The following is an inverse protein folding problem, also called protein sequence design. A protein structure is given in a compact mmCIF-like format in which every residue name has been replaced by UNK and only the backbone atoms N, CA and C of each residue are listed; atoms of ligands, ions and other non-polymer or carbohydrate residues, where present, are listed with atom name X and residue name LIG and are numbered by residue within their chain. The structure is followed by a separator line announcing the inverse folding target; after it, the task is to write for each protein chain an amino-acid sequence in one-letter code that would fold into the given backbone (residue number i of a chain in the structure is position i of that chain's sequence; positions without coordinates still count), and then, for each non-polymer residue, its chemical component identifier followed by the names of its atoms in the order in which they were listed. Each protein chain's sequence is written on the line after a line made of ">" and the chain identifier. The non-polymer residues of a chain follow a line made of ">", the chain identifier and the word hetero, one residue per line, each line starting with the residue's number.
data_IF_505182094905
#
_entry.id   IF_505182094905
#
_cell.length_a   1.000
_cell.length_b   1.000
_cell.length_c   1.000
_cell.angle_alpha   90.00
_cell.angle_beta   90.00
_cell.angle_gamma   90.00
#
_symmetry.space_group_name_H-M   'P 1'
#
loop_
_entity.id
_entity.type
_entity.pdbx_description
1 polymer ?
#
# COMPACT_ATOMS: atom_id res chain seq x y z
N UNK A 1 -33.62 -84.87 13.43
CA UNK A 1 -32.78 -83.69 13.58
C UNK A 1 -32.99 -82.41 12.11
N UNK A 2 -33.44 -82.70 11.04
CA UNK A 2 -33.00 -81.87 10.06
C UNK A 2 -34.54 -80.96 9.70
N UNK A 3 -35.41 -80.37 10.82
CA UNK A 3 -36.53 -79.53 10.92
C UNK A 3 -36.06 -78.44 11.33
N UNK A 4 -35.16 -78.47 12.59
CA UNK A 4 -34.70 -77.21 13.64
C UNK A 4 -33.70 -76.55 12.58
N UNK A 5 -32.89 -76.68 11.59
CA UNK A 5 -31.92 -76.08 10.73
C UNK A 5 -32.83 -75.09 9.64
N UNK A 6 -33.34 -75.84 9.30
CA UNK A 6 -34.31 -74.72 8.14
C UNK A 6 -35.10 -73.56 8.99
N UNK A 7 -35.82 -73.57 10.00
CA UNK A 7 -36.34 -72.54 10.75
C UNK A 7 -34.85 -71.43 11.38
N UNK A 8 -33.92 -71.81 11.92
CA UNK A 8 -32.85 -71.40 11.69
C UNK A 8 -32.03 -70.20 10.57
N UNK A 9 -31.76 -71.11 9.51
CA UNK A 9 -31.54 -70.70 8.06
C UNK A 9 -32.92 -69.70 7.90
N UNK A 10 -33.80 -69.79 7.94
CA UNK A 10 -35.28 -68.70 7.29
C UNK A 10 -34.56 -67.40 8.82
N UNK A 11 -34.68 -67.43 9.97
CA UNK A 11 -34.34 -66.50 10.32
C UNK A 11 -33.01 -65.69 10.31
N UNK A 12 -32.01 -66.46 9.60
CA UNK A 12 -30.72 -65.82 9.74
C UNK A 12 -31.10 -65.11 7.95
N UNK A 13 -31.91 -65.77 7.35
CA UNK A 13 -32.29 -65.26 6.17
C UNK A 13 -32.64 -63.73 6.02
N UNK A 14 -33.81 -63.79 7.20
CA UNK A 14 -34.92 -62.39 7.39
C UNK A 14 -33.89 -61.36 8.16
N UNK A 15 -32.90 -61.31 9.19
CA UNK A 15 -32.24 -61.28 9.64
C UNK A 15 -31.39 -60.08 8.59
N UNK A 16 -30.21 -60.98 7.90
CA UNK A 16 -30.04 -60.40 6.66
C UNK A 16 -30.63 -59.08 5.41
N UNK A 17 -31.89 -59.06 5.65
CA UNK A 17 -32.68 -58.46 4.92
C UNK A 17 -32.98 -56.59 5.93
N UNK A 18 -32.50 -57.22 6.78
CA UNK A 18 -32.97 -55.82 8.06
C UNK A 18 -31.47 -55.12 8.08
N UNK A 19 -30.52 -54.90 7.10
CA UNK A 19 -29.51 -54.67 7.36
C UNK A 19 -29.68 -52.52 7.43
N UNK A 20 -28.43 -52.22 8.13
CA UNK A 20 -28.79 -50.68 8.71
C UNK A 20 -29.04 -49.93 7.99
N UNK A 21 -30.10 -49.16 8.08
CA UNK A 21 -30.54 -47.68 6.95
C UNK A 21 -29.98 -46.81 6.98
N UNK A 22 -28.48 -46.75 5.79
CA UNK A 22 -27.71 -45.63 5.63
C UNK A 22 -28.24 -44.44 6.12
N UNK A 23 -28.16 -43.56 7.03
CA UNK A 23 -28.40 -42.10 7.18
C UNK A 23 -27.75 -41.80 6.47
N UNK A 24 -27.61 -41.12 5.13
CA UNK A 24 -26.78 -39.88 4.62
C UNK A 24 -26.79 -38.75 5.30
N UNK A 25 -25.77 -38.13 5.79
CA UNK A 25 -26.01 -36.28 5.97
C UNK A 25 -26.53 -36.19 5.06
N UNK A 26 -27.45 -35.20 5.23
CA UNK A 26 -27.76 -34.34 3.82
C UNK A 26 -27.21 -33.23 3.93
N UNK A 27 -26.47 -32.62 2.84
CA UNK A 27 -25.89 -31.78 2.20
C UNK A 27 -26.50 -30.14 1.94
N UNK A 28 -26.09 -29.50 2.70
CA UNK A 28 -26.71 -27.92 2.64
C UNK A 28 -26.99 -27.60 0.99
N UNK A 29 -26.73 -27.97 0.06
CA UNK A 29 -27.20 -28.02 -1.15
C UNK A 29 -28.68 -28.30 -1.16
N UNK A 30 -28.95 -29.54 -0.61
CA UNK A 30 -30.50 -29.68 -0.55
C UNK A 30 -31.70 -28.66 -0.12
N UNK A 31 -31.10 -27.68 0.40
CA UNK A 31 -31.75 -26.67 1.01
C UNK A 31 -31.93 -25.05 0.46
N UNK A 32 -30.85 -25.30 -0.73
CA UNK A 32 -30.51 -23.85 -0.67
C UNK A 32 -31.17 -23.56 -2.83
N UNK A 33 -32.68 -23.21 -2.31
CA UNK A 33 -33.50 -22.52 -2.93
C UNK A 33 -33.07 -21.09 -3.07
N UNK A 34 -32.38 -20.77 -4.51
CA UNK A 34 -32.32 -19.34 -4.75
C UNK A 34 -33.29 -18.69 -5.62
N UNK A 35 -33.93 -16.91 -4.76
CA UNK A 35 -35.25 -16.67 -4.87
C UNK A 35 -35.02 -16.61 -7.04
N UNK A 36 -35.94 -16.80 -7.50
CA UNK A 36 -36.04 -16.61 -9.26
C UNK A 36 -36.01 -14.94 -9.69
N UNK A 37 -35.54 -13.76 -8.80
CA UNK A 37 -34.88 -12.72 -8.88
C UNK A 37 -33.92 -12.46 -9.10
N UNK A 38 -32.66 -13.31 -8.57
CA UNK A 38 -31.13 -13.15 -8.76
C UNK A 38 -31.42 -14.24 -9.97
N UNK A 39 -31.58 -13.95 -11.20
CA UNK A 39 -30.95 -14.26 -12.20
C UNK A 39 -30.14 -13.30 -13.35
N UNK A 40 -30.34 -11.86 -12.88
CA UNK A 40 -29.28 -11.06 -13.39
C UNK A 40 -28.53 -10.31 -13.02
N UNK A 41 -27.66 -11.24 -12.16
CA UNK A 41 -26.35 -10.34 -11.77
C UNK A 41 -25.80 -9.26 -13.02
N UNK A 42 -26.29 -8.11 -12.77
CA UNK A 42 -25.71 -7.36 -14.06
C UNK A 42 -25.11 -6.52 -13.55
N UNK A 43 -23.79 -6.77 -13.96
CA UNK A 43 -22.25 -6.27 -13.62
C UNK A 43 -22.18 -4.64 -13.31
N UNK A 44 -21.84 -4.12 -12.30
CA UNK A 44 -21.59 -2.96 -11.68
C UNK A 44 -21.16 -2.14 -12.49
N UNK A 45 -21.81 -0.89 -13.29
CA UNK A 45 -20.49 -0.21 -14.01
C UNK A 45 -20.80 0.75 -13.13
N UNK A 46 -19.75 0.99 -12.77
CA UNK A 46 -19.14 2.04 -11.52
C UNK A 46 -18.43 2.87 -12.99
N UNK A 47 -18.61 4.16 -13.02
CA UNK A 47 -17.97 5.13 -13.30
C UNK A 47 -17.23 6.34 -12.61
N UNK A 48 -15.29 6.39 -12.79
CA UNK A 48 -14.88 7.33 -12.04
C UNK A 48 -14.78 8.44 -12.59
N UNK A 49 -15.12 9.40 -12.27
CA UNK A 49 -14.50 11.25 -12.77
C UNK A 49 -13.80 11.24 -11.71
N UNK A 50 -12.04 11.48 -12.31
CA UNK A 50 -10.79 12.01 -11.23
C UNK A 50 -10.84 13.07 -11.58
N UNK A 51 -10.03 14.06 -10.83
CA UNK A 51 -9.55 15.41 -11.35
C UNK A 51 -8.60 14.97 -11.55
N UNK A 52 -8.00 15.74 -12.67
CA UNK A 52 -6.48 15.46 -13.17
C UNK A 52 -6.28 17.36 -13.39
N UNK A 53 -6.56 17.82 -12.89
CA UNK A 53 -6.18 19.32 -12.76
C UNK A 53 -4.76 19.55 -11.95
N UNK A 54 -4.10 20.78 -12.51
CA UNK A 54 -2.88 21.26 -11.41
C UNK A 54 -2.89 21.07 -10.07
N UNK A 55 -3.54 21.48 -9.69
CA UNK A 55 -4.18 21.30 -8.27
C UNK A 55 -3.79 19.71 -7.48
N UNK A 56 -3.97 18.70 -8.10
CA UNK A 56 -3.67 17.47 -7.87
C UNK A 56 -2.34 17.14 -7.64
N UNK A 57 -1.42 17.77 -8.08
CA UNK A 57 0.19 17.54 -7.97
C UNK A 57 0.19 18.23 -6.88
N UNK A 58 -0.60 19.12 -6.30
CA UNK A 58 0.05 19.61 -4.83
C UNK A 58 -0.03 18.23 -3.63
N UNK A 59 0.87 19.38 -2.83
CA UNK A 59 1.21 18.03 -1.27
C UNK A 59 0.11 17.93 -0.56
N UNK A 60 -0.25 16.06 -0.43
CA UNK A 60 -1.27 15.91 0.40
C UNK A 60 -1.41 16.54 1.66
N UNK A 61 -0.50 16.45 2.22
CA UNK A 61 -0.04 17.02 3.50
C UNK A 61 0.40 19.06 3.71
N UNK A 62 -0.34 19.30 3.86
CA UNK A 62 0.07 21.01 3.69
C UNK A 62 0.93 21.87 5.28
N UNK A 63 0.47 21.12 6.20
CA UNK A 63 0.68 21.25 7.40
C UNK A 63 2.02 20.97 8.16
N UNK A 64 2.49 21.91 8.93
CA UNK A 64 4.12 21.31 9.64
C UNK A 64 4.19 20.08 9.94
N UNK A 65 5.15 19.31 9.70
CA UNK A 65 5.62 18.02 10.08
C UNK A 65 5.16 17.79 11.76
N UNK A 66 4.70 16.69 11.79
CA UNK A 66 4.39 16.63 13.74
C UNK A 66 4.74 15.10 13.73
N UNK A 67 5.60 15.07 14.68
CA UNK A 67 6.19 13.19 15.02
C UNK A 67 5.21 12.53 15.74
N UNK A 68 4.38 13.42 16.12
CA UNK A 68 3.03 12.52 16.86
C UNK A 68 1.98 11.58 15.96
N UNK A 69 1.82 12.96 14.75
CA UNK A 69 1.27 12.40 13.67
C UNK A 69 1.27 11.03 12.35
N UNK A 70 0.73 9.92 12.16
CA UNK A 70 0.69 9.28 11.42
C UNK A 70 0.45 9.45 10.31
N UNK A 71 1.01 9.89 8.89
CA UNK A 71 1.07 9.77 7.42
C UNK A 71 0.90 8.93 6.86
N UNK A 72 -0.18 8.62 6.02
CA UNK A 72 -0.37 7.70 5.16
C UNK A 72 -0.12 7.87 4.24
N UNK A 73 0.24 6.68 3.14
CA UNK A 73 0.60 7.07 1.50
C UNK A 73 1.39 5.88 1.24
N UNK A 74 2.41 5.84 0.45
CA UNK A 74 3.00 5.07 -0.48
C UNK A 74 3.80 3.94 0.81
N UNK A 75 4.07 4.79 1.56
CA UNK A 75 5.60 3.97 2.69
C UNK A 75 4.26 3.40 3.93
N UNK A 76 4.96 2.30 4.23
CA UNK A 76 4.24 2.07 5.99
C UNK A 76 5.00 3.16 6.88
N UNK A 77 3.80 3.72 7.34
CA UNK A 77 4.58 4.72 8.45
C UNK A 77 5.34 4.47 9.22
N UNK A 78 4.96 2.95 9.80
CA UNK A 78 5.61 2.47 11.03
C UNK A 78 7.24 1.82 10.68
N UNK A 79 7.02 1.62 9.51
CA UNK A 79 8.49 0.87 8.54
C UNK A 79 9.51 2.00 8.40
N UNK A 80 11.01 1.39 8.92
CA UNK A 80 12.04 2.14 8.37
C UNK A 80 12.80 1.60 6.79
N UNK A 81 13.35 2.73 6.03
CA UNK A 81 13.83 2.42 4.84
C UNK A 81 14.99 2.53 4.82
N UNK A 82 15.84 1.79 3.71
CA UNK A 82 16.95 2.29 3.08
C UNK A 82 17.02 2.58 1.80
N UNK A 83 18.15 3.57 1.53
CA UNK A 83 17.97 4.24 -0.32
C UNK A 83 18.87 3.79 -0.74
N UNK A 84 19.04 3.10 -2.03
CA UNK A 84 19.47 2.67 -2.88
C UNK A 84 19.06 1.82 -4.11
N UNK A 85 19.64 1.87 -5.37
CA UNK A 85 19.41 1.71 -6.37
C UNK A 85 17.83 2.23 -6.83
N UNK A 86 17.96 3.70 -6.34
CA UNK A 86 16.71 5.02 -6.92
C UNK A 86 15.40 4.46 -6.80
N UNK A 87 15.49 3.42 -5.39
CA UNK A 87 14.51 2.97 -4.55
C UNK A 87 14.63 2.94 -3.13
N UNK A 88 13.57 3.22 -2.33
CA UNK A 88 13.66 3.00 -1.04
C UNK A 88 13.20 1.56 -1.03
N UNK A 89 14.10 0.80 0.10
CA UNK A 89 13.87 -0.50 0.35
C UNK A 89 13.36 -0.89 2.28
N UNK A 90 12.33 -1.73 2.32
CA UNK A 90 11.97 -1.34 3.73
C UNK A 90 12.95 -2.67 4.27
N UNK A 91 12.98 -2.40 5.61
CA UNK A 91 13.45 -3.37 6.85
C UNK A 91 12.69 -4.31 7.02
N UNK A 92 12.83 -5.84 6.63
CA UNK A 92 12.40 -7.00 6.51
C UNK A 92 11.95 -7.21 8.15
N UNK A 93 13.08 -6.73 8.83
CA UNK A 93 13.05 -6.95 10.67
C UNK A 93 12.45 -5.84 10.92
N UNK A 94 12.09 -4.65 11.04
CA UNK A 94 11.52 -3.54 11.50
C UNK A 94 9.45 -3.37 11.64
N UNK A 95 9.20 -3.82 12.62
CA UNK A 95 7.33 -3.65 12.95
C UNK A 95 7.50 -3.34 13.86
N UNK A 96 7.78 -1.72 14.01
CA UNK A 96 7.66 -1.32 15.42
C UNK A 96 5.67 -0.95 15.51
N UNK A 97 4.99 -0.85 16.35
CA UNK A 97 3.77 -0.45 16.66
C UNK A 97 3.41 0.44 16.58
N UNK A 98 4.10 2.09 16.55
CA UNK A 98 4.11 3.07 16.08
C UNK A 98 5.50 3.46 15.31
N UNK A 99 4.73 4.78 14.47
CA UNK A 99 6.17 5.65 13.93
C UNK A 99 7.02 6.13 14.40
N UNK A 100 8.01 5.83 14.00
CA UNK A 100 9.46 6.25 15.39
C UNK A 100 10.53 6.54 14.78
N UNK A 101 11.86 6.69 15.25
CA UNK A 101 13.41 7.11 14.87
C UNK A 101 13.47 5.61 14.03
N UNK A 102 14.56 5.77 13.49
CA UNK A 102 15.08 4.66 12.58
C UNK A 102 16.66 4.42 12.82
N UNK A 103 17.00 3.18 12.59
CA UNK A 103 18.54 3.21 12.93
C UNK A 103 19.91 3.65 12.21
N UNK A 104 21.04 3.63 11.53
CA UNK A 104 21.67 3.32 10.74
C UNK A 104 21.84 3.00 9.20
N UNK A 105 21.42 1.56 9.54
CA UNK A 105 21.00 0.77 8.01
C UNK A 105 19.86 0.95 7.50
N UNK A 106 18.86 1.71 8.18
CA UNK A 106 17.78 1.81 7.40
C UNK A 106 16.83 3.47 8.05
N UNK A 107 17.66 4.35 7.55
CA UNK A 107 17.39 5.43 8.34
C UNK A 107 16.74 6.56 8.06
N UNK A 108 15.82 6.27 7.13
CA UNK A 108 14.86 6.76 6.64
C UNK A 108 13.08 6.40 7.36
N UNK A 109 12.35 7.07 8.29
CA UNK A 109 11.26 6.93 8.30
C UNK A 109 9.86 6.69 7.31
N UNK A 110 9.36 5.65 6.97
CA UNK A 110 7.87 5.80 6.36
C UNK A 110 7.37 7.10 6.40
N UNK A 111 6.77 7.55 7.74
CA UNK A 111 5.63 8.12 8.14
C UNK A 111 6.51 9.84 7.50
N UNK A 112 7.91 10.01 7.60
CA UNK A 112 8.77 10.64 6.75
C UNK A 112 8.42 11.01 5.52
N UNK A 113 8.62 9.96 5.10
CA UNK A 113 8.55 9.93 3.03
C UNK A 113 7.19 10.27 3.12
N UNK A 114 5.92 9.65 3.63
CA UNK A 114 4.82 9.61 3.31
C UNK A 114 4.43 11.48 3.53
N UNK A 115 5.35 11.75 4.90
CA UNK A 115 4.98 13.20 4.99
C UNK A 115 5.27 14.07 3.86
N UNK A 116 6.65 13.65 3.44
CA UNK A 116 7.42 14.18 2.25
C UNK A 116 7.53 14.10 1.03
N UNK A 117 6.93 13.16 0.43
CA UNK A 117 6.59 13.01 -1.03
C UNK A 117 5.20 12.24 -2.12
N UNK A 118 4.16 12.68 -0.54
CA UNK A 118 2.83 12.20 -0.83
C UNK A 118 2.11 13.46 -1.59
N UNK A 119 1.81 13.17 -2.86
CA UNK A 119 1.03 14.46 -3.90
C UNK A 119 -1.17 13.90 -3.76
N UNK A 120 -1.89 14.65 -3.63
CA UNK A 120 -3.15 14.51 -3.56
C UNK A 120 -3.25 13.72 -4.57
N UNK A 121 -3.35 13.03 -5.80
CA UNK A 121 -3.27 12.36 -7.02
C UNK A 121 -2.29 11.23 -6.31
N UNK A 122 -1.67 11.04 -5.63
CA UNK A 122 -0.49 9.89 -5.14
C UNK A 122 -1.90 9.10 -3.95
N UNK A 123 -2.33 9.90 -2.66
CA UNK A 123 -2.82 9.41 -2.17
C UNK A 123 -4.26 9.17 -2.79
N UNK A 124 -4.87 9.89 -4.00
CA UNK A 124 -6.52 8.94 -4.59
C UNK A 124 -6.13 7.87 -4.92
N UNK A 125 -4.59 7.82 -5.94
CA UNK A 125 -4.37 6.65 -6.64
C UNK A 125 -4.09 5.37 -5.40
N UNK A 126 -3.77 5.42 -3.87
CA UNK A 126 -3.67 4.40 -3.34
C UNK A 126 -4.58 4.13 -2.34
N UNK A 127 -6.00 5.25 -1.81
CA UNK A 127 -7.25 4.59 -1.93
C UNK A 127 -8.16 3.93 -2.08
N UNK A 128 -7.83 4.44 -4.11
CA UNK A 128 -8.76 3.18 -5.09
C UNK A 128 -7.57 1.82 -5.12
N UNK A 129 -6.71 1.96 -5.45
CA UNK A 129 -5.87 0.72 -5.86
C UNK A 129 -5.02 0.31 -4.99
N UNK A 130 -4.85 1.20 -3.91
CA UNK A 130 -3.44 0.42 -2.91
C UNK A 130 -1.98 1.23 -3.62
N UNK A 131 -2.42 2.16 -4.49
CA UNK A 131 -1.21 2.93 -5.16
C UNK A 131 -1.03 2.02 -6.83
N UNK A 132 0.52 2.77 -7.30
CA UNK A 132 0.93 2.58 -8.45
C UNK A 132 1.73 1.10 -8.29
N UNK A 133 2.18 0.08 -8.90
CA UNK A 133 3.12 -1.02 -8.64
C UNK A 133 4.02 -0.75 -10.22
N UNK A 134 5.16 -0.67 -9.37
CA UNK A 134 6.56 -0.83 -10.17
C UNK A 134 6.84 -2.14 -10.96
N UNK A 135 5.93 -3.17 -10.75
CA UNK A 135 5.88 -4.45 -11.13
C UNK A 135 4.56 -4.96 -11.02
N UNK A 136 4.04 -5.88 -11.72
CA UNK A 136 2.52 -6.95 -11.38
C UNK A 136 2.45 -6.87 -10.71
N UNK A 137 1.02 -7.13 -10.03
CA UNK A 137 0.68 -7.52 -8.99
C UNK A 137 0.51 -8.69 -8.72
N UNK A 138 0.61 -9.33 -7.61
CA UNK A 138 0.59 -11.37 -7.50
C UNK A 138 -0.52 -11.85 -7.55
N UNK A 139 -1.18 -13.11 -7.29
CA UNK A 139 -2.03 -13.71 -8.06
C UNK A 139 -3.03 -13.23 -6.78
N UNK A 140 -2.68 -12.33 -5.70
CA UNK A 140 -3.67 -12.15 -4.77
C UNK A 140 -3.95 -10.54 -5.05
N UNK A 141 -3.07 -9.83 -5.84
CA UNK A 141 -3.52 -8.03 -6.08
C UNK A 141 -2.93 -7.32 -5.07
N UNK A 142 -1.69 -8.14 -4.45
CA UNK A 142 -0.84 -7.10 -3.92
C UNK A 142 0.38 -6.66 -4.32
N UNK A 143 0.39 -5.62 -4.09
CA UNK A 143 2.02 -5.08 -4.83
C UNK A 143 3.26 -5.12 -4.06
N UNK A 144 4.24 -5.64 -4.44
CA UNK A 144 5.35 -5.58 -3.82
C UNK A 144 5.90 -4.42 -3.94
N UNK A 145 6.10 -3.11 -4.73
CA UNK A 145 7.28 -2.18 -4.82
C UNK A 145 5.98 -1.23 -5.52
N UNK A 146 5.71 -0.55 -4.50
CA UNK A 146 5.20 1.39 -4.62
C UNK A 146 5.77 2.27 -5.54
N UNK A 147 5.23 2.67 -6.77
CA UNK A 147 6.02 4.33 -6.92
C UNK A 147 5.06 5.11 -7.37
N UNK A 148 5.51 6.17 -6.61
CA UNK A 148 4.98 7.36 -7.01
C UNK A 148 4.98 7.43 -8.53
N UNK A 149 4.13 9.17 -8.58
CA UNK A 149 3.93 9.26 -10.03
C UNK A 149 5.54 9.33 -11.47
N UNK A 150 5.71 8.59 -11.66
CA UNK A 150 6.31 8.03 -12.67
C UNK A 150 7.11 9.12 -14.34
N UNK A 151 6.61 10.36 -14.11
CA UNK A 151 7.22 10.63 -15.61
C UNK A 151 8.51 12.02 -15.49
N UNK A 152 9.58 12.02 -16.22
CA UNK A 152 10.71 12.95 -15.42
C UNK A 152 10.72 13.84 -17.10
N UNK A 153 10.37 14.91 -16.61
CA UNK A 153 11.14 16.16 -17.68
C UNK A 153 11.59 17.03 -16.84
N UNK A 154 12.46 17.38 -16.44
CA UNK A 154 13.16 18.35 -15.36
C UNK A 154 12.57 19.78 -15.64
N UNK A 155 11.83 20.11 -16.35
CA UNK A 155 11.32 21.74 -16.74
C UNK A 155 10.58 22.70 -16.08
N UNK A 156 10.25 22.02 -14.45
CA UNK A 156 9.30 22.67 -13.65
C UNK A 156 9.70 22.60 -12.30
N UNK A 157 10.05 23.76 -11.70
CA UNK A 157 10.63 23.80 -10.21
C UNK A 157 9.11 24.64 -9.16
N UNK A 158 9.57 24.04 -8.04
CA UNK A 158 8.75 24.03 -7.19
C UNK A 158 7.64 24.96 -6.13
N UNK A 159 7.69 25.97 -7.46
CA UNK A 159 6.70 27.16 -6.40
C UNK A 159 5.50 26.75 -6.03
N UNK A 160 5.08 26.51 -4.47
CA UNK A 160 4.30 25.68 -3.49
C UNK A 160 4.61 24.16 -3.27
N UNK A 161 5.51 23.74 -3.51
CA UNK A 161 5.66 22.16 -3.47
C UNK A 161 7.01 21.69 -2.39
N UNK A 162 7.80 23.00 -1.45
CA UNK A 162 8.53 23.01 -1.21
C UNK A 162 7.99 22.80 0.67
N UNK A 163 8.59 22.22 1.52
CA UNK A 163 8.54 22.32 3.01
C UNK A 163 9.20 21.88 3.82
N UNK A 164 9.63 21.78 5.16
CA UNK A 164 10.59 22.29 6.03
C UNK A 164 10.09 21.36 6.70
N UNK A 165 11.14 20.72 7.87
CA UNK A 165 11.14 19.88 8.81
C UNK A 165 12.42 20.43 9.55
N UNK A 166 11.59 20.51 10.84
CA UNK A 166 12.80 21.06 11.79
C UNK A 166 14.30 20.02 11.48
N UNK A 167 15.30 20.47 12.22
CA UNK A 167 16.82 19.16 12.63
C UNK A 167 16.57 18.43 13.57
N UNK A 168 15.58 18.99 14.59
CA UNK A 168 15.15 17.93 15.66
C UNK A 168 14.03 17.04 15.29
N UNK A 169 13.00 17.29 14.60
CA UNK A 169 12.10 16.13 13.40
C UNK A 169 12.79 15.40 12.97
N UNK A 170 13.41 15.65 11.79
CA UNK A 170 14.49 15.26 11.27
C UNK A 170 15.79 13.87 11.40
N UNK A 171 15.89 14.04 12.93
CA UNK A 171 17.09 13.29 13.10
C UNK A 171 16.42 12.63 14.11
N UNK A 172 17.02 10.93 13.29
CA UNK A 172 16.71 9.74 13.82
C UNK A 172 15.64 9.02 13.09
N UNK A 173 15.36 9.94 11.37
CA UNK A 173 14.18 9.62 10.88
C UNK A 173 14.35 10.33 9.17
N UNK A 174 15.69 10.69 8.81
CA UNK A 174 16.74 10.35 7.20
C UNK A 174 17.61 10.40 7.66
N UNK A 175 18.33 10.12 7.01
CA UNK A 175 19.88 10.28 6.69
C UNK A 175 20.80 10.86 7.41
N UNK A 176 21.19 11.02 8.10
CA UNK A 176 22.54 12.34 8.93
C UNK A 176 22.74 13.52 8.34
N UNK A 177 23.52 12.75 6.80
CA UNK A 177 24.00 12.86 6.09
C UNK A 177 23.60 14.41 5.34
N UNK A 178 22.48 14.52 5.24
CA UNK A 178 21.62 15.57 4.59
C UNK A 178 20.94 16.13 5.85
N UNK A 179 21.26 16.03 6.72
CA UNK A 179 20.63 16.66 8.01
C UNK A 179 21.77 18.19 7.81
N UNK A 180 21.59 19.28 8.10
CA UNK A 180 22.49 20.57 7.87
C UNK A 180 22.86 20.77 9.60
N UNK A 181 23.94 21.25 9.73
CA UNK A 181 24.27 21.65 11.03
C UNK A 181 23.46 22.59 11.81
N UNK A 182 22.81 23.47 11.12
CA UNK A 182 21.63 24.30 11.70
C UNK A 182 20.95 24.79 10.15
N UNK A 183 19.82 24.91 11.10
CA UNK A 183 18.33 25.19 10.05
C UNK A 183 17.48 24.41 10.16
N UNK A 184 16.53 24.01 9.25
CA UNK A 184 15.67 23.29 8.70
C UNK A 184 16.11 22.42 7.70
N UNK A 185 15.81 21.50 7.38
CA UNK A 185 15.25 20.85 6.11
C UNK A 185 14.55 20.81 5.18
N UNK A 186 14.79 20.99 4.30
CA UNK A 186 13.85 21.54 3.14
C UNK A 186 13.54 20.05 2.22
N UNK A 187 12.46 19.59 1.60
CA UNK A 187 12.08 18.67 0.95
C UNK A 187 11.24 19.53 -0.10
N UNK A 188 12.06 19.34 -1.29
CA UNK A 188 10.74 19.75 -2.67
C UNK A 188 10.78 18.88 -3.40
N UNK A 189 9.14 18.90 -4.06
CA UNK A 189 8.18 17.95 -4.63
C UNK A 189 8.90 18.95 -6.10
N UNK A 190 9.33 18.07 -6.91
CA UNK A 190 9.86 18.17 -8.48
C UNK A 190 8.67 17.80 -9.31
N UNK A 191 7.56 18.90 -10.11
CA UNK A 191 6.10 18.28 -10.32
C UNK A 191 6.33 19.54 -11.68
N UNK A 192 5.49 19.20 -12.82
CA UNK A 192 5.15 19.57 -13.76
C UNK A 192 3.92 20.57 -14.11
N UNK A 193 3.54 21.27 -14.29
CA UNK A 193 1.91 22.44 -14.51
C UNK A 193 1.60 21.63 -16.15
N UNK A 194 2.54 20.79 -17.09
CA UNK A 194 2.34 20.32 -18.18
C UNK A 194 2.14 18.79 -17.83
N UNK A 195 1.91 17.81 -17.05
CA UNK A 195 2.00 16.87 -16.65
C UNK A 195 1.86 15.92 -15.44
N UNK A 196 1.33 15.10 -15.03
CA UNK A 196 1.51 14.58 -13.44
C UNK A 196 2.70 13.84 -13.24
N UNK A 197 3.76 14.28 -12.90
CA UNK A 197 5.27 14.08 -12.29
C UNK A 197 5.39 13.20 -11.01
N UNK A 198 6.50 13.41 -10.26
CA UNK A 198 6.53 12.32 -9.34
C UNK A 198 7.91 12.06 -8.89
N UNK A 199 8.75 13.30 -8.06
CA UNK A 199 10.11 13.24 -7.60
C UNK A 199 10.00 14.25 -6.40
N UNK A 200 11.19 14.23 -5.68
CA UNK A 200 11.33 14.98 -4.28
C UNK A 200 12.66 14.91 -4.10
N UNK A 201 13.29 16.21 -3.90
CA UNK A 201 14.82 16.44 -3.50
C UNK A 201 14.72 16.50 -1.76
N UNK A 202 16.14 16.80 -1.22
CA UNK A 202 15.97 17.05 0.19
C UNK A 202 17.77 18.49 0.00
N UNK A 203 17.20 19.23 0.68
CA UNK A 203 17.97 20.52 0.71
C UNK A 203 18.28 21.23 1.43
N UNK A 204 19.28 21.79 1.83
CA UNK A 204 19.43 22.64 3.14
C UNK A 204 18.90 24.27 3.07
N UNK A 205 18.02 24.39 1.93
CA UNK A 205 17.27 25.75 2.23
C UNK A 205 16.03 25.98 1.05
N UNK A 206 15.36 26.92 1.11
CA UNK A 206 13.77 27.06 1.13
C UNK A 206 14.21 27.43 -0.40
N UNK A 207 15.15 27.43 -1.67
CA UNK A 207 15.39 27.46 -3.03
C UNK A 207 14.92 26.67 -3.68
N UNK A 208 14.15 26.63 -4.76
CA UNK A 208 13.78 25.43 -5.30
C UNK A 208 15.06 25.43 -6.16
N UNK A 209 15.09 24.05 -6.06
CA UNK A 209 16.70 23.76 -7.17
C UNK A 209 16.18 23.96 -8.53
N UNK A 210 17.49 24.17 -9.57
CA UNK A 210 16.99 24.02 -10.58
C UNK A 210 17.27 22.85 -11.62
N UNK A 211 16.94 22.56 -13.10
CA UNK A 211 16.67 21.56 -13.63
C UNK A 211 18.12 21.09 -14.16
N UNK A 212 18.76 21.01 -13.23
CA UNK A 212 20.31 20.45 -13.41
C UNK A 212 21.32 20.83 -12.00
N UNK A 213 20.45 21.19 -10.96
CA UNK A 213 21.33 21.42 -9.99
C UNK A 213 21.64 19.73 -9.24
N UNK A 214 22.90 19.95 -8.90
CA UNK A 214 23.77 18.45 -8.05
C UNK A 214 22.95 17.91 -6.85
N UNK A 215 22.11 19.34 -6.23
CA UNK A 215 21.04 19.15 -4.80
C UNK A 215 19.67 18.41 -5.57
N UNK A 216 19.38 17.79 -6.67
CA UNK A 216 18.56 17.33 -7.18
C UNK A 216 19.02 16.56 -8.24
N UNK A 217 20.35 15.98 -8.25
CA UNK A 217 20.43 14.56 -9.04
C UNK A 217 19.36 13.45 -8.43
N UNK A 218 18.60 13.00 -9.57
CA UNK A 218 17.93 11.88 -9.40
C UNK A 218 18.02 10.86 -8.13
N UNK A 219 17.67 11.18 -6.88
CA UNK A 219 17.44 9.48 -6.22
C UNK A 219 15.94 9.73 -5.73
N UNK A 220 14.79 9.09 -6.41
CA UNK A 220 13.98 8.86 -6.53
C UNK A 220 12.77 8.65 -8.19
#
# INVERSE_FOLDING_TARGET
>A
MRRRTFAILGWLLAAALLGPIETRAQFLSDYTSTPPFISNTVAPNILLLLDNSGSMNNRAYQTAFNTATTYYGLFDPTECYSYSSNRFQPDSSANSATPGTCGASYPWSGNLLNYASMRRIDTAKWVMTGGICSVARDGSGNCTRFKGQDSFSGSACCRDQTQSVTNAQATGRMDATYIPAGGDVFFHMVGSNVNLRGNFCVDNDSTAPGSGDADCTADG
#
